data_IF_813920391048
#
_entry.id   IF_813920391048
#
_cell.length_a   1.000
_cell.length_b   1.000
_cell.length_c   1.000
_cell.angle_alpha   90.00
_cell.angle_beta   90.00
_cell.angle_gamma   90.00
#
_symmetry.space_group_name_H-M   'P 1'
#
loop_
_entity.id
_entity.type
_entity.pdbx_description
1 polymer ?
#
# COMPACT_ATOMS: atom_id res chain seq x y z
N UNK A 1 -22.48 -6.97 38.71
CA UNK A 1 -21.43 -7.19 38.72
C UNK A 1 -20.58 -6.12 38.12
N UNK A 2 -19.52 -5.04 38.23
CA UNK A 2 -18.98 -4.01 37.15
C UNK A 2 -17.80 -4.46 36.85
N UNK A 3 -17.40 -4.58 35.73
CA UNK A 3 -16.85 -4.88 34.68
C UNK A 3 -15.46 -3.90 35.21
N UNK A 4 -14.51 -4.46 35.81
CA UNK A 4 -13.30 -3.74 35.62
C UNK A 4 -12.71 -3.19 34.19
N UNK A 5 -12.81 -1.83 34.41
CA UNK A 5 -11.96 -1.41 32.83
C UNK A 5 -10.38 -1.55 33.50
N UNK A 6 -9.83 -2.56 33.06
CA UNK A 6 -8.00 -2.74 33.22
C UNK A 6 -8.07 -2.72 31.52
N UNK A 7 -7.08 -1.39 30.96
CA UNK A 7 -6.76 -1.05 30.14
C UNK A 7 -6.05 -2.23 29.26
N UNK A 8 -6.72 -2.29 28.00
CA UNK A 8 -5.72 -3.68 27.43
C UNK A 8 -4.69 -3.24 27.00
N UNK A 9 -3.28 -3.82 27.10
CA UNK A 9 -1.95 -3.33 27.04
C UNK A 9 -1.44 -3.70 25.94
N UNK A 10 -0.43 -2.98 25.03
CA UNK A 10 0.01 -3.23 23.58
C UNK A 10 1.30 -3.64 23.77
N UNK A 11 1.40 -4.73 22.68
CA UNK A 11 2.49 -5.14 22.81
C UNK A 11 3.85 -4.39 22.39
N UNK A 12 4.71 -4.73 23.49
CA UNK A 12 6.04 -3.89 23.53
C UNK A 12 6.91 -3.98 22.01
N UNK A 13 6.64 -4.51 21.47
CA UNK A 13 7.27 -4.49 19.79
C UNK A 13 6.38 -3.18 18.91
N UNK A 14 5.41 -2.71 19.69
CA UNK A 14 4.69 -1.24 18.07
C UNK A 14 4.74 -0.34 19.26
N UNK A 15 5.06 -0.25 20.83
CA UNK A 15 5.24 1.11 21.64
C UNK A 15 6.00 1.75 21.34
N UNK A 16 7.41 1.01 20.46
CA UNK A 16 8.17 2.55 19.92
C UNK A 16 7.98 3.24 18.23
N UNK A 17 6.26 2.37 17.75
CA UNK A 17 6.10 2.85 16.54
C UNK A 17 5.97 4.45 16.14
N UNK A 18 6.54 5.04 15.49
CA UNK A 18 5.84 6.32 15.04
C UNK A 18 5.82 6.84 13.61
N UNK A 19 4.43 7.31 13.39
CA UNK A 19 4.52 8.06 11.74
C UNK A 19 4.36 9.12 11.22
N UNK A 20 5.02 9.76 11.99
CA UNK A 20 5.87 11.17 11.84
C UNK A 20 4.77 12.32 10.63
N UNK A 21 4.86 11.15 8.80
CA UNK A 21 3.91 12.23 7.80
C UNK A 21 2.37 12.18 8.02
N UNK A 22 1.63 11.26 9.36
CA UNK A 22 0.15 11.34 9.51
C UNK A 22 0.30 12.18 10.65
N UNK A 23 1.07 12.33 11.98
CA UNK A 23 1.09 12.75 12.89
C UNK A 23 0.58 14.34 12.19
N UNK A 24 1.14 14.83 11.62
CA UNK A 24 0.94 16.45 10.58
C UNK A 24 -0.45 17.06 10.27
N UNK A 25 -1.20 15.79 10.11
CA UNK A 25 -2.60 15.85 9.48
C UNK A 25 -2.79 16.07 10.69
N UNK A 26 -3.21 15.84 11.73
CA UNK A 26 -3.56 16.31 13.00
C UNK A 26 -3.53 17.60 13.21
N UNK A 27 -2.86 18.11 13.08
CA UNK A 27 -2.14 19.90 13.54
C UNK A 27 -2.70 20.91 12.09
N UNK A 28 -2.37 19.92 11.06
CA UNK A 28 -3.06 20.39 10.14
C UNK A 28 -4.58 20.98 10.02
N UNK A 29 -5.47 20.05 10.33
CA UNK A 29 -6.78 20.04 10.85
C UNK A 29 -6.97 21.15 11.39
N UNK A 30 -6.25 21.32 12.90
CA UNK A 30 -7.01 22.53 13.59
C UNK A 30 -6.91 23.74 12.70
N UNK A 31 -5.69 24.11 12.21
CA UNK A 31 -5.03 25.20 11.14
C UNK A 31 -6.80 25.46 10.03
N UNK A 32 -7.45 24.28 9.32
CA UNK A 32 -8.22 24.46 8.39
C UNK A 32 -9.76 24.89 9.14
N UNK A 33 -9.90 24.29 10.80
CA UNK A 33 -11.35 24.56 11.79
C UNK A 33 -11.01 26.32 11.32
N UNK A 34 -9.58 27.35 11.69
CA UNK A 34 -9.49 28.15 11.50
C UNK A 34 -10.14 29.42 10.30
N UNK A 35 -10.57 28.27 9.40
CA UNK A 35 -10.88 28.82 7.94
C UNK A 35 -10.16 29.06 7.25
N UNK A 36 -8.81 29.17 7.67
CA UNK A 36 -7.31 28.26 6.29
C UNK A 36 -6.99 27.26 5.71
N UNK A 37 -7.17 27.84 4.56
CA UNK A 37 -6.90 26.58 3.60
C UNK A 37 -5.39 25.69 3.53
N UNK A 38 -5.53 24.59 3.50
CA UNK A 38 -4.32 23.81 4.02
C UNK A 38 -4.02 22.94 2.77
N UNK A 39 -2.90 23.33 1.81
CA UNK A 39 -2.75 22.39 0.97
C UNK A 39 -1.91 21.22 1.50
N UNK A 40 -2.49 20.10 1.03
CA UNK A 40 -1.41 18.65 1.49
C UNK A 40 -0.55 18.77 0.29
N UNK A 41 0.82 18.43 0.61
CA UNK A 41 2.34 17.86 0.05
C UNK A 41 2.71 17.22 0.50
N UNK A 42 2.28 16.00 1.82
CA UNK A 42 3.11 15.62 2.64
C UNK A 42 2.86 13.91 2.23
N UNK A 43 1.71 13.88 1.41
CA UNK A 43 0.98 12.43 0.87
C UNK A 43 1.64 12.19 -0.27
N UNK A 44 2.05 11.28 -0.98
CA UNK A 44 2.22 10.50 -2.09
C UNK A 44 1.56 9.86 -2.55
N UNK A 45 0.13 10.59 -2.59
CA UNK A 45 -0.49 9.32 -3.35
C UNK A 45 -1.31 10.35 -4.99
N UNK A 46 -0.92 9.45 -6.21
CA UNK A 46 -0.72 10.44 -6.89
C UNK A 46 -2.14 10.70 -7.53
N UNK A 47 -3.38 9.65 -7.06
CA UNK A 47 -4.44 9.51 -7.84
C UNK A 47 -5.32 11.49 -7.48
N UNK A 48 -4.68 11.28 -5.77
CA UNK A 48 -4.93 13.00 -5.72
C UNK A 48 -4.97 14.11 -6.38
N UNK A 49 -3.44 13.68 -7.25
CA UNK A 49 -2.98 14.77 -7.86
C UNK A 49 -3.47 14.59 -9.34
N UNK A 50 -4.44 13.52 -9.82
CA UNK A 50 -4.48 13.41 -11.49
C UNK A 50 -4.03 12.63 -11.93
N UNK A 51 -3.38 11.70 -11.53
CA UNK A 51 -2.51 10.50 -12.29
C UNK A 51 -3.36 9.19 -11.69
N UNK A 52 -4.12 8.75 -12.79
CA UNK A 52 -5.13 7.67 -12.90
C UNK A 52 -4.46 6.32 -12.92
N UNK A 53 -4.80 5.62 -12.83
CA UNK A 53 -3.93 4.05 -13.38
C UNK A 53 -4.57 4.18 -14.66
N UNK A 54 -3.22 3.41 -15.66
CA UNK A 54 -3.71 3.27 -17.22
C UNK A 54 -4.88 2.38 -16.86
N UNK A 55 -5.64 2.65 -18.23
CA UNK A 55 -7.09 2.06 -18.92
C UNK A 55 -6.58 0.25 -18.57
N UNK A 56 -5.33 -0.16 -19.85
CA UNK A 56 -5.42 -1.54 -20.05
C UNK A 56 -4.66 -2.07 -18.38
N UNK A 57 -4.34 -1.37 -18.05
CA UNK A 57 -4.18 -2.62 -15.99
C UNK A 57 -5.08 -2.70 -15.67
N UNK A 58 -6.77 -1.37 -15.48
CA UNK A 58 -8.35 -1.69 -14.82
C UNK A 58 -8.63 -2.69 -15.58
N UNK A 59 -8.53 -2.98 -17.09
CA UNK A 59 -8.71 -3.96 -18.05
C UNK A 59 -8.68 -5.59 -17.70
N UNK A 60 -6.92 -5.60 -17.31
CA UNK A 60 -6.64 -6.36 -17.02
C UNK A 60 -7.11 -7.18 -15.64
N UNK A 61 -6.72 -6.43 -14.79
CA UNK A 61 -7.28 -6.49 -13.32
C UNK A 61 -8.89 -7.12 -13.24
N UNK A 62 -9.84 -6.19 -13.92
CA UNK A 62 -11.27 -7.00 -14.24
C UNK A 62 -11.94 -7.74 -14.55
N UNK A 63 -10.88 -8.30 -15.76
CA UNK A 63 -11.03 -9.75 -16.90
C UNK A 63 -10.42 -11.00 -16.04
N UNK A 64 -9.14 -10.60 -15.03
CA UNK A 64 -8.85 -11.37 -14.41
C UNK A 64 -9.85 -11.98 -13.04
N UNK A 65 -10.44 -10.82 -12.56
CA UNK A 65 -11.57 -11.48 -11.58
C UNK A 65 -13.05 -12.13 -12.46
N UNK A 66 -13.38 -11.29 -13.31
CA UNK A 66 -14.56 -12.15 -14.13
C UNK A 66 -13.82 -13.64 -14.49
N UNK A 67 -12.80 -13.83 -15.08
CA UNK A 67 -12.26 -15.07 -15.51
C UNK A 67 -12.08 -15.82 -14.38
N UNK A 68 -12.04 -16.08 -13.14
CA UNK A 68 -12.26 -16.34 -11.80
C UNK A 68 -10.56 -16.20 -11.20
N UNK A 69 -9.69 -15.97 -11.51
CA UNK A 69 -8.31 -15.21 -10.94
C UNK A 69 -8.43 -14.35 -9.61
N UNK A 70 -10.01 -14.94 -8.54
CA UNK A 70 -9.77 -14.59 -7.35
C UNK A 70 -9.67 -15.36 -6.26
N UNK A 71 -8.96 -16.64 -6.07
CA UNK A 71 -8.75 -17.60 -5.55
C UNK A 71 -7.38 -17.35 -4.71
N UNK A 72 -6.82 -18.00 -3.96
CA UNK A 72 -5.25 -17.72 -3.25
C UNK A 72 -4.58 -18.27 -4.06
N UNK A 73 -3.67 -17.56 -4.56
CA UNK A 73 -2.14 -17.67 -5.06
C UNK A 73 -0.78 -18.38 -4.14
N UNK A 74 -0.22 -19.20 -4.38
CA UNK A 74 1.19 -19.29 -4.40
C UNK A 74 1.80 -18.25 -3.38
N UNK A 75 2.18 -18.48 -2.08
CA UNK A 75 2.78 -17.62 -1.22
C UNK A 75 3.99 -16.81 -1.70
N UNK A 76 5.24 -16.89 -2.57
CA UNK A 76 5.87 -16.01 -3.28
C UNK A 76 5.17 -15.44 -4.46
N UNK A 77 3.97 -15.53 -4.86
CA UNK A 77 3.28 -14.91 -5.88
C UNK A 77 2.60 -16.02 -6.80
N UNK A 78 2.18 -15.35 -7.90
CA UNK A 78 2.29 -16.40 -9.29
C UNK A 78 3.39 -16.22 -10.42
N UNK A 79 3.20 -17.37 -10.96
CA UNK A 79 4.42 -17.51 -11.72
C UNK A 79 4.65 -16.23 -12.70
N UNK A 80 3.55 -15.73 -13.59
CA UNK A 80 3.58 -15.03 -14.46
C UNK A 80 4.45 -13.29 -13.92
N UNK A 81 3.44 -13.24 -12.87
CA UNK A 81 4.45 -12.23 -12.06
C UNK A 81 5.19 -12.03 -12.00
N UNK A 82 6.18 -12.58 -11.42
CA UNK A 82 7.44 -13.10 -10.77
C UNK A 82 8.36 -13.12 -12.04
N UNK A 83 8.41 -13.97 -13.36
CA UNK A 83 8.79 -13.82 -14.45
C UNK A 83 9.08 -12.42 -14.80
N UNK A 84 7.68 -11.59 -14.91
CA UNK A 84 7.70 -10.00 -15.12
C UNK A 84 8.49 -9.46 -14.35
N UNK A 85 8.48 -9.86 -13.11
CA UNK A 85 9.40 -8.57 -12.45
C UNK A 85 10.98 -8.94 -12.37
N UNK A 86 11.31 -9.96 -13.10
CA UNK A 86 12.40 -10.63 -13.26
C UNK A 86 13.14 -10.00 -14.65
N UNK A 87 11.80 -10.02 -15.48
CA UNK A 87 12.55 -9.38 -16.95
C UNK A 87 13.01 -8.18 -16.78
N UNK A 88 12.12 -7.23 -15.68
CA UNK A 88 11.61 -5.93 -15.87
C UNK A 88 12.92 -5.28 -15.22
N UNK A 89 13.86 -6.24 -14.27
CA UNK A 89 15.00 -5.90 -13.53
C UNK A 89 15.87 -6.28 -14.89
N UNK A 90 16.02 -7.34 -15.62
CA UNK A 90 16.92 -7.67 -16.26
C UNK A 90 17.24 -6.41 -17.63
N UNK A 91 15.96 -6.24 -18.03
CA UNK A 91 16.03 -4.99 -18.95
C UNK A 91 16.84 -3.08 -18.22
N UNK A 92 16.65 -3.03 -16.94
CA UNK A 92 17.11 -2.25 -16.49
C UNK A 92 18.80 -2.84 -15.44
N UNK A 93 18.88 -4.17 -16.14
CA UNK A 93 21.07 -4.29 -16.01
C UNK A 93 20.68 -5.03 -15.03
N UNK A 94 19.49 -5.56 -14.14
CA UNK A 94 19.94 -6.20 -13.42
C UNK A 94 19.17 -7.66 -13.22
N UNK A 95 20.38 -8.68 -13.66
CA UNK A 95 19.83 -10.21 -13.75
C UNK A 95 19.18 -10.66 -12.46
N UNK A 96 17.69 -11.13 -12.27
CA UNK A 96 17.74 -12.10 -11.29
C UNK A 96 16.54 -13.18 -11.67
N UNK A 97 17.02 -14.09 -10.91
CA UNK A 97 15.55 -15.23 -11.63
C UNK A 97 14.54 -15.13 -10.55
N UNK A 98 13.67 -15.53 -11.48
CA UNK A 98 12.26 -15.46 -10.81
C UNK A 98 11.88 -16.06 -9.55
N UNK A 99 12.45 -17.17 -9.23
CA UNK A 99 12.73 -18.04 -7.98
C UNK A 99 13.06 -16.73 -6.77
N UNK A 100 13.77 -15.77 -7.06
CA UNK A 100 14.27 -15.23 -5.82
C UNK A 100 13.22 -13.74 -6.20
N UNK A 101 12.41 -13.95 -6.50
CA UNK A 101 11.34 -12.69 -6.83
C UNK A 101 10.13 -13.10 -5.71
N UNK A 102 10.01 -12.13 -4.74
CA UNK A 102 8.38 -12.32 -4.04
C UNK A 102 7.73 -11.19 -4.05
N UNK A 103 6.23 -11.70 -4.51
CA UNK A 103 5.19 -10.51 -4.55
C UNK A 103 4.80 -10.23 -3.26
N UNK A 104 4.68 -8.96 -2.43
CA UNK A 104 4.56 -8.53 -1.64
C UNK A 104 2.88 -7.39 -1.89
N UNK A 105 2.00 -7.29 -0.68
CA UNK A 105 1.30 -6.29 -0.49
C UNK A 105 1.67 -4.89 0.31
#
# INVERSE_FOLDING_TARGET
MPVSEAAIRTAKRVDCFTYAIRNIVVEAKKVEQTGMTVRYLNIGDPNQFGFLTPPHLIEAVAKAMRDGHNGYTPSPGIAEAREAAAADFAARGVTVSADRVLITS
#
